data_IF_508723083222
#
_entry.id   IF_508723083222
#
_cell.length_a   1.000
_cell.length_b   1.000
_cell.length_c   1.000
_cell.angle_alpha   90.00
_cell.angle_beta   90.00
_cell.angle_gamma   90.00
#
_symmetry.space_group_name_H-M   'P 1'
#
loop_
_entity.id
_entity.type
_entity.pdbx_description
1 polymer ?
#
# COMPACT_ATOMS: atom_id res chain seq x y z
N UNK A 1 69.55 -1.77 -35.59
CA UNK A 1 68.63 -3.00 -35.81
C UNK A 1 67.39 -2.42 -34.76
N UNK A 2 67.24 -1.30 -34.60
CA UNK A 2 66.49 -0.60 -33.75
C UNK A 2 65.13 0.01 -34.13
N UNK A 3 65.00 0.69 -34.92
CA UNK A 3 63.24 1.61 -35.29
C UNK A 3 61.98 0.43 -35.44
N UNK A 4 62.45 -0.83 -36.47
CA UNK A 4 61.33 -1.72 -36.62
C UNK A 4 60.96 -2.08 -35.12
N UNK A 5 62.07 -2.75 -34.55
CA UNK A 5 61.85 -3.01 -33.18
C UNK A 5 61.36 -1.91 -32.15
N UNK A 6 61.08 -0.95 -32.23
CA UNK A 6 60.67 0.29 -31.11
C UNK A 6 59.44 0.13 -31.92
N UNK A 7 59.27 0.31 -33.15
CA UNK A 7 58.25 0.30 -33.99
C UNK A 7 57.00 -0.58 -33.90
N UNK A 8 57.37 -1.95 -34.01
CA UNK A 8 56.31 -2.77 -33.22
C UNK A 8 56.55 -3.00 -31.62
N UNK A 9 57.10 -2.33 -30.82
CA UNK A 9 57.16 -2.40 -29.55
C UNK A 9 55.81 -1.44 -28.89
N UNK A 10 55.91 -0.21 -29.54
CA UNK A 10 55.28 0.73 -29.41
C UNK A 10 53.21 0.38 -29.72
N UNK A 11 53.57 -0.60 -31.31
CA UNK A 11 52.15 -0.82 -31.61
C UNK A 11 51.57 -2.08 -30.66
N UNK A 12 52.58 -2.86 -30.05
CA UNK A 12 52.05 -3.83 -29.04
C UNK A 12 51.44 -3.65 -27.42
N UNK A 13 52.01 -1.88 -27.28
CA UNK A 13 51.86 -1.39 -26.15
C UNK A 13 50.00 -1.11 -26.46
N UNK A 14 50.18 0.14 -27.57
CA UNK A 14 48.87 0.56 -28.08
C UNK A 14 47.59 -0.16 -27.95
N UNK A 15 48.14 -1.41 -28.76
CA UNK A 15 46.59 -2.81 -28.78
C UNK A 15 46.73 -3.51 -27.70
N UNK A 16 47.40 -3.09 -26.58
CA UNK A 16 47.50 -4.19 -25.00
C UNK A 16 46.71 -2.37 -24.07
N UNK A 17 47.37 -1.24 -24.71
CA UNK A 17 46.18 -0.51 -23.97
C UNK A 17 44.77 -0.59 -24.26
N UNK A 18 44.55 -0.50 -25.61
CA UNK A 18 42.81 -0.75 -26.60
C UNK A 18 42.57 -1.77 -25.82
N UNK A 19 43.15 -3.08 -25.81
CA UNK A 19 42.11 -4.25 -25.01
C UNK A 19 42.20 -3.82 -24.07
N UNK A 20 42.55 -3.63 -23.20
CA UNK A 20 42.18 -2.67 -21.28
C UNK A 20 41.16 -2.07 -21.32
N UNK A 21 41.04 -1.04 -22.45
CA UNK A 21 40.13 0.19 -22.29
C UNK A 21 38.77 -0.74 -22.74
N UNK A 22 38.68 -1.81 -23.80
CA UNK A 22 37.70 -2.36 -24.46
C UNK A 22 37.15 -3.45 -23.38
N UNK A 23 38.08 -4.02 -22.28
CA UNK A 23 37.27 -4.72 -20.91
C UNK A 23 36.80 -4.10 -20.43
N UNK A 24 37.49 -2.68 -20.16
CA UNK A 24 36.92 -1.88 -18.66
C UNK A 24 35.47 -1.44 -18.86
N UNK A 25 35.47 -0.81 -20.14
CA UNK A 25 33.98 -0.93 -21.05
C UNK A 25 32.82 -2.06 -21.14
N UNK A 26 33.48 -3.31 -21.39
CA UNK A 26 32.38 -4.42 -20.89
C UNK A 26 32.09 -4.73 -19.58
N UNK A 27 33.16 -4.58 -18.86
CA UNK A 27 32.75 -4.43 -17.58
C UNK A 27 32.03 -3.87 -16.57
N UNK A 28 30.88 -2.66 -17.36
CA UNK A 28 30.10 -1.43 -17.19
C UNK A 28 28.83 -2.36 -16.50
N UNK A 29 28.58 -3.06 -15.31
CA UNK A 29 27.30 -3.55 -15.15
C UNK A 29 26.90 -2.15 -14.69
N UNK A 30 24.98 -2.46 -15.56
CA UNK A 30 24.38 -1.01 -14.94
C UNK A 30 23.42 -1.75 -14.11
N UNK A 31 22.79 -1.05 -13.17
CA UNK A 31 21.31 -1.75 -11.84
C UNK A 31 20.10 -2.25 -12.80
N UNK A 32 19.71 -1.70 -14.01
CA UNK A 32 18.56 -1.96 -14.54
C UNK A 32 18.88 -3.35 -15.16
N UNK A 33 20.03 -4.62 -15.18
CA UNK A 33 20.22 -5.64 -15.63
C UNK A 33 19.82 -6.62 -14.37
N UNK A 34 19.58 -6.12 -12.79
CA UNK A 34 19.21 -6.92 -11.90
C UNK A 34 17.87 -6.48 -10.88
N UNK A 35 16.79 -5.57 -11.83
CA UNK A 35 15.93 -5.08 -11.15
C UNK A 35 14.75 -6.28 -11.61
N UNK A 36 13.88 -6.75 -10.41
CA UNK A 36 13.24 -7.59 -10.83
C UNK A 36 12.11 -6.87 -11.43
N UNK A 37 11.83 -7.34 -13.23
CA UNK A 37 10.96 -6.91 -13.98
C UNK A 37 10.06 -8.41 -14.16
N UNK A 38 8.79 -7.56 -14.63
CA UNK A 38 7.91 -8.53 -15.86
C UNK A 38 8.52 -9.35 -16.85
N UNK A 39 8.49 -11.01 -17.08
CA UNK A 39 8.85 -11.70 -18.01
C UNK A 39 8.83 -10.81 -19.85
N UNK A 40 9.48 -11.30 -20.53
CA UNK A 40 8.58 -10.39 -21.91
C UNK A 40 7.34 -11.10 -21.85
N UNK A 41 6.66 -12.14 -21.74
CA UNK A 41 5.54 -12.52 -22.36
C UNK A 41 4.63 -11.78 -21.50
N UNK A 42 4.71 -11.92 -20.31
CA UNK A 42 3.83 -10.69 -19.40
C UNK A 42 3.90 -9.15 -20.26
N UNK A 43 5.04 -8.98 -20.47
CA UNK A 43 5.35 -7.56 -20.94
C UNK A 43 4.16 -7.46 -22.19
N UNK A 44 4.35 -8.64 -22.77
CA UNK A 44 3.47 -8.58 -24.06
C UNK A 44 1.96 -8.75 -23.92
N UNK A 45 1.49 -8.87 -23.07
CA UNK A 45 -0.11 -9.32 -22.74
C UNK A 45 -0.30 -7.56 -21.76
N UNK A 46 0.32 -7.06 -20.54
CA UNK A 46 0.23 -5.84 -20.33
C UNK A 46 0.01 -4.80 -20.62
N UNK A 47 1.49 -4.87 -21.26
CA UNK A 47 1.93 -3.15 -21.55
C UNK A 47 1.14 -2.84 -22.78
N UNK A 48 0.47 -1.51 -23.11
CA UNK A 48 -0.13 -1.03 -23.63
C UNK A 48 0.49 -1.58 -25.27
N UNK A 49 -0.32 -1.02 -26.54
CA UNK A 49 0.05 -1.33 -27.90
C UNK A 49 1.34 -0.71 -28.56
N UNK A 50 1.31 0.69 -27.81
CA UNK A 50 2.46 1.78 -27.83
C UNK A 50 3.48 1.66 -27.64
N UNK A 51 4.03 0.73 -26.68
CA UNK A 51 4.72 -0.18 -25.93
C UNK A 51 5.55 -1.24 -26.58
N UNK A 52 4.63 -1.97 -27.47
CA UNK A 52 4.80 -3.30 -28.21
C UNK A 52 4.22 -3.40 -29.83
N UNK A 53 4.89 -2.02 -30.80
CA UNK A 53 4.87 -1.70 -31.63
C UNK A 53 6.12 -3.18 -32.82
N UNK A 54 6.13 -3.38 -33.48
CA UNK A 54 6.68 -4.82 -34.55
C UNK A 54 8.20 -4.09 -34.24
N UNK A 55 7.81 -2.82 -34.45
CA UNK A 55 9.26 -1.88 -34.56
C UNK A 55 10.05 -2.16 -33.24
N UNK A 56 9.84 -1.86 -32.12
CA UNK A 56 9.85 -1.87 -30.92
C UNK A 56 10.18 -3.63 -30.43
N UNK A 57 9.36 -4.64 -30.64
CA UNK A 57 9.98 -5.69 -30.63
C UNK A 57 11.09 -6.35 -31.35
N UNK A 58 11.47 -5.53 -32.63
CA UNK A 58 12.37 -6.30 -33.17
C UNK A 58 13.78 -5.04 -33.09
N UNK A 59 13.72 -4.59 -32.22
CA UNK A 59 14.74 -3.70 -31.53
C UNK A 59 14.90 -3.87 -30.22
N UNK A 60 16.18 -4.92 -29.89
CA UNK A 60 16.03 -5.22 -28.30
C UNK A 60 16.08 -4.20 -27.42
N UNK A 61 17.04 -2.80 -27.65
CA UNK A 61 17.44 -1.96 -26.94
C UNK A 61 16.01 -0.98 -26.73
N UNK A 62 15.22 -0.46 -27.67
CA UNK A 62 13.60 -0.24 -27.69
C UNK A 62 12.79 -1.26 -26.68
N UNK A 63 13.12 -2.60 -26.87
CA UNK A 63 12.37 -3.12 -26.20
C UNK A 63 12.50 -2.78 -24.47
N UNK A 64 13.59 -2.95 -24.38
CA UNK A 64 14.33 -2.56 -23.19
C UNK A 64 13.81 -1.14 -21.91
N UNK A 65 14.25 -0.27 -23.26
CA UNK A 65 13.65 0.91 -22.95
C UNK A 65 11.77 1.20 -22.31
N UNK A 66 11.14 0.24 -23.31
CA UNK A 66 9.56 0.37 -23.37
C UNK A 66 9.32 -0.36 -22.10
N UNK A 67 10.11 -1.69 -21.35
CA UNK A 67 9.92 -2.73 -20.58
C UNK A 67 9.91 -1.76 -19.14
N UNK A 68 11.40 -1.08 -18.99
CA UNK A 68 11.94 0.02 -17.99
C UNK A 68 10.75 1.14 -17.55
N UNK A 69 10.17 1.63 -18.67
CA UNK A 69 9.41 2.48 -18.60
C UNK A 69 7.81 1.85 -18.57
N UNK A 70 7.13 0.34 -18.86
CA UNK A 70 6.00 0.40 -18.26
C UNK A 70 6.36 -0.32 -16.88
N UNK A 71 7.38 -0.82 -16.23
CA UNK A 71 7.78 -1.17 -14.96
C UNK A 71 7.40 0.21 -13.88
N UNK A 72 8.04 1.28 -14.19
CA UNK A 72 8.23 2.28 -13.65
C UNK A 72 6.46 3.03 -13.61
N UNK A 73 6.17 2.94 -14.64
CA UNK A 73 4.72 3.17 -14.68
C UNK A 73 3.59 2.64 -13.93
N UNK A 74 3.82 1.20 -13.97
CA UNK A 74 3.31 0.11 -12.80
C UNK A 74 3.70 0.38 -11.29
N UNK A 75 4.95 0.40 -11.41
CA UNK A 75 4.85 1.10 -9.44
C UNK A 75 4.91 2.23 -9.37
N UNK A 76 4.81 2.91 -9.87
CA UNK A 76 4.09 5.11 -9.53
C UNK A 76 2.54 4.28 -9.25
N UNK A 77 1.62 3.39 -10.31
CA UNK A 77 0.21 3.07 -9.95
C UNK A 77 0.21 2.33 -8.61
N UNK A 78 1.11 1.36 -8.60
CA UNK A 78 0.81 0.98 -7.46
C UNK A 78 0.77 1.42 -6.20
N UNK A 79 1.94 2.39 -6.04
CA UNK A 79 2.67 3.43 -5.44
C UNK A 79 1.30 4.04 -4.87
N UNK A 80 0.57 4.59 -6.16
CA UNK A 80 -0.67 5.33 -5.69
C UNK A 80 -1.89 4.76 -4.73
N UNK A 81 -1.88 3.54 -5.74
CA UNK A 81 -3.16 2.93 -5.16
C UNK A 81 -2.82 2.52 -3.81
N UNK A 82 -1.70 1.98 -2.92
CA UNK A 82 -1.54 1.65 -1.97
C UNK A 82 -2.02 2.89 -0.79
N UNK A 83 -1.18 4.50 -1.32
CA UNK A 83 -1.34 4.89 -0.46
C UNK A 83 -2.90 5.61 -0.42
N UNK A 84 -3.37 5.89 -1.67
CA UNK A 84 -4.95 5.73 -1.22
C UNK A 84 -5.73 4.46 -0.31
N UNK A 85 -5.42 3.37 -0.24
CA UNK A 85 -6.08 2.40 0.14
C UNK A 85 -5.63 2.56 1.67
N UNK A 86 -4.47 2.61 2.30
CA UNK A 86 -3.73 3.14 3.72
C UNK A 86 -4.59 4.30 3.65
N UNK A 87 -5.16 5.60 3.32
CA UNK A 87 -5.58 7.01 3.66
C UNK A 87 -7.20 6.17 4.26
N UNK A 88 -7.93 5.03 3.04
CA UNK A 88 -9.46 5.25 3.47
C UNK A 88 -9.04 4.36 4.79
N UNK A 89 -8.71 3.41 4.71
CA UNK A 89 -8.27 2.33 5.83
C UNK A 89 -8.04 3.28 7.25
N UNK A 90 -6.90 4.20 7.43
CA UNK A 90 -6.63 5.31 8.57
C UNK A 90 -8.36 5.76 8.96
N UNK A 91 -9.05 6.21 7.68
CA UNK A 91 -10.10 7.08 8.16
C UNK A 91 -11.27 6.22 8.37
N UNK A 92 -11.74 5.08 8.06
CA UNK A 92 -12.65 4.20 8.49
C UNK A 92 -11.94 3.49 9.69
N UNK A 93 -11.11 3.32 9.87
CA UNK A 93 -10.44 2.79 11.27
C UNK A 93 -10.72 3.87 12.53
N UNK A 94 -10.94 5.60 12.24
CA UNK A 94 -11.35 6.38 13.03
C UNK A 94 -12.56 6.42 12.77
N UNK A 95 -13.39 6.53 11.98
CA UNK A 95 -15.06 6.00 12.10
C UNK A 95 -15.64 4.85 13.12
N UNK A 96 -14.94 3.85 12.96
CA UNK A 96 -15.07 3.00 13.20
C UNK A 96 -14.79 3.54 14.87
N UNK A 97 -13.82 4.03 15.36
CA UNK A 97 -13.65 3.95 17.09
C UNK A 97 -14.94 5.18 17.03
N UNK A 98 -15.07 6.25 16.04
CA UNK A 98 -15.86 7.38 16.50
C UNK A 98 -17.50 6.41 16.93
N UNK A 99 -17.72 5.78 16.13
CA UNK A 99 -18.76 5.15 16.10
C UNK A 99 -18.94 4.32 17.73
N UNK A 100 -18.23 2.97 17.57
CA UNK A 100 -17.76 2.74 18.64
C UNK A 100 -17.91 3.43 20.58
N UNK A 101 -16.97 4.45 20.36
CA UNK A 101 -17.47 5.71 21.48
C UNK A 101 -19.12 6.05 21.78
N UNK A 102 -19.66 6.57 20.62
CA UNK A 102 -21.25 6.92 20.33
C UNK A 102 -21.97 5.48 20.66
N UNK A 103 -21.49 4.41 20.59
CA UNK A 103 -22.80 2.80 20.67
C UNK A 103 -21.78 2.66 22.60
N UNK A 104 -21.10 3.21 22.99
CA UNK A 104 -20.82 3.03 24.66
C UNK A 104 -21.24 4.26 25.20
N UNK A 105 -21.69 4.98 24.87
CA UNK A 105 -22.59 6.26 25.19
C UNK A 105 -23.91 6.15 25.65
N UNK A 106 -24.45 5.48 24.32
CA UNK A 106 -26.06 5.49 24.07
C UNK A 106 -26.37 3.75 24.78
N UNK A 107 -25.20 3.40 24.94
CA UNK A 107 -25.45 1.99 25.81
C UNK A 107 -25.32 2.54 27.87
N UNK A 108 -24.37 3.44 27.72
CA UNK A 108 -24.78 4.22 29.49
C UNK A 108 -26.51 4.86 29.49
N UNK A 109 -26.68 5.32 28.87
CA UNK A 109 -27.78 6.29 28.72
C UNK A 109 -28.61 5.40 28.97
N UNK A 110 -28.92 4.09 28.00
CA UNK A 110 -29.94 3.66 28.17
C UNK A 110 -30.19 2.46 29.56
N UNK A 111 -28.57 2.07 30.27
CA UNK A 111 -28.59 1.39 31.86
C UNK A 111 -29.08 2.44 32.54
N UNK A 112 -28.80 3.88 32.56
CA UNK A 112 -29.35 5.08 33.16
C UNK A 112 -30.95 4.72 33.92
N UNK A 113 -31.32 4.82 31.96
CA UNK A 113 -33.01 5.44 32.03
C UNK A 113 -33.65 4.04 32.56
N UNK A 114 -33.28 2.19 32.12
CA UNK A 114 -33.56 1.26 33.06
C UNK A 114 -33.63 1.30 34.46
N UNK A 115 -32.36 1.81 34.99
CA UNK A 115 -32.27 1.63 36.38
C UNK A 115 -33.46 3.18 36.52
N UNK A 116 -33.45 4.14 36.19
CA UNK A 116 -34.23 4.65 36.77
C UNK A 116 -36.00 4.42 36.76
N UNK A 117 -36.52 3.91 35.65
CA UNK A 117 -37.47 3.37 35.62
C UNK A 117 -37.62 2.51 36.35
N UNK A 118 -36.96 1.45 36.43
CA UNK A 118 -36.94 0.64 37.63
C UNK A 118 -37.21 0.69 39.10
N UNK A 119 -36.27 1.74 39.42
CA UNK A 119 -36.61 2.70 40.36
C UNK A 119 -38.21 3.28 41.07
N UNK A 120 -38.78 4.30 39.66
CA UNK A 120 -40.01 4.63 39.37
C UNK A 120 -41.51 3.60 40.16
N UNK A 121 -40.41 2.25 39.23
CA UNK A 121 -41.84 1.14 39.26
C UNK A 121 -41.66 0.88 40.94
N UNK A 122 -41.24 0.74 41.63
CA UNK A 122 -40.58 0.23 42.58
C UNK A 122 -41.15 1.63 43.53
N UNK A 123 -41.27 2.70 43.14
CA UNK A 123 -41.66 3.91 44.56
C UNK A 123 -42.91 3.66 44.39
N UNK A 124 -43.56 3.28 42.76
CA UNK A 124 -45.24 3.54 42.10
C UNK A 124 -45.87 2.25 43.09
N UNK A 125 -44.98 1.49 43.33
CA UNK A 125 -45.51 -0.25 43.62
C UNK A 125 -45.75 0.16 45.18
N UNK A 126 -44.76 0.67 45.89
CA UNK A 126 -45.11 1.23 47.21
C UNK A 126 -46.20 2.13 48.01
N UNK A 127 -46.46 3.06 46.97
CA UNK A 127 -47.32 3.83 46.64
C UNK A 127 -48.86 3.06 46.52
N UNK A 128 -48.94 2.74 45.87
CA UNK A 128 -49.82 1.72 45.53
C UNK A 128 -50.54 0.66 46.75
N UNK A 129 -49.49 -0.26 47.32
CA UNK A 129 -49.71 -0.95 48.42
C UNK A 129 -50.20 0.24 50.00
N UNK A 130 -49.32 0.92 50.35
CA UNK A 130 -49.89 1.75 51.26
C UNK A 130 -51.13 2.56 51.36
N UNK A 131 -51.56 2.81 49.81
CA UNK A 131 -53.20 3.55 49.41
C UNK A 131 -54.52 2.48 49.77
N UNK A 132 -54.06 0.87 50.05
CA UNK A 132 -54.92 0.06 50.22
C UNK A 132 -55.24 -0.75 51.46
N UNK A 133 -55.06 -0.03 52.42
CA UNK A 133 -55.69 -0.11 53.73
C UNK A 133 -56.69 1.05 54.49
N UNK A 134 -57.92 0.19 54.05
CA UNK A 134 -59.10 0.79 54.34
C UNK A 134 -59.06 0.78 56.39
N UNK A 135 -58.86 1.83 56.81
CA UNK A 135 -59.44 2.00 58.22
C UNK A 135 -60.51 1.50 58.94
N UNK A 136 -60.54 0.52 59.83
CA UNK A 136 -61.40 0.02 60.33
C UNK A 136 -61.35 -0.04 62.01
N UNK A 137 -62.35 0.74 62.19
CA UNK A 137 -62.88 1.38 63.29
C UNK A 137 -62.61 2.48 64.54
N UNK A 138 -63.43 3.92 64.51
CA UNK A 138 -63.58 4.36 65.87
C UNK A 138 -64.51 3.66 66.87
N UNK A 139 -64.12 4.48 68.38
CA UNK A 139 -64.11 3.48 69.61
C UNK A 139 -65.52 3.39 69.71
N UNK A 140 -65.97 2.55 70.77
CA UNK A 140 -66.91 2.86 71.63
C UNK A 140 -66.92 1.85 72.49
#
# INVERSE_FOLDING_TARGET
>A
MDQSHLGLQNLLYEKRHLEREIEKCRQFASIYQDIPMYPVDEFVQLAPPEARTDSVMSDAHQLMLNRLGFELAERQRLEKCAKELTQQKEELLKESKTKAAVVDSVKVQIDTLVKMASDIGKKVDELVSTSGTPNPSAPS
#
